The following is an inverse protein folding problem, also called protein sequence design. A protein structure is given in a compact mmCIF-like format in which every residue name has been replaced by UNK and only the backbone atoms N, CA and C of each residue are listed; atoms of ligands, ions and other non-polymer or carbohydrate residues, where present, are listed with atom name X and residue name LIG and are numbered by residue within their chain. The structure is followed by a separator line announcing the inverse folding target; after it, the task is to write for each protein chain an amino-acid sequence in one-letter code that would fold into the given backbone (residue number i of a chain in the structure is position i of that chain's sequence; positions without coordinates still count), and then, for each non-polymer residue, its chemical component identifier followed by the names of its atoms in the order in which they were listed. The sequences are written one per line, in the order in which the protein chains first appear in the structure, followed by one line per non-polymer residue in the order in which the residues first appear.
data_IF_277549754570
#
_entry.id   IF_277549754570
#
_cell.length_a   1.000
_cell.length_b   1.000
_cell.length_c   1.000
_cell.angle_alpha   90.00
_cell.angle_beta   90.00
_cell.angle_gamma   90.00
#
_symmetry.space_group_name_H-M   'P 1'
#
loop_
_entity.id
_entity.type
_entity.pdbx_description
1 polymer ?
#
# COMPACT_ATOMS: atom_id res chain seq x y z
N UNK A 1 -11.03 -16.70 85.03
CA UNK A 1 -10.35 -18.63 84.21
C UNK A 1 -10.99 -18.21 83.00
N UNK A 2 -10.28 -18.44 81.72
CA UNK A 2 -10.52 -18.67 80.62
C UNK A 2 -11.15 -18.31 79.70
N UNK A 3 -10.78 -16.89 78.87
CA UNK A 3 -10.39 -16.80 77.26
C UNK A 3 -11.63 -17.50 76.78
N UNK A 4 -12.24 -16.23 75.58
CA UNK A 4 -11.91 -16.16 74.03
C UNK A 4 -12.85 -15.18 73.15
N UNK A 5 -11.94 -14.22 72.75
CA UNK A 5 -12.28 -14.13 71.35
C UNK A 5 -13.46 -14.50 70.65
N UNK A 6 -13.49 -13.35 69.65
CA UNK A 6 -13.28 -12.20 68.87
C UNK A 6 -14.24 -12.49 67.48
N UNK A 7 -14.45 -10.66 67.04
CA UNK A 7 -14.88 -10.42 65.47
C UNK A 7 -16.69 -10.78 65.40
N UNK A 8 -16.95 -9.81 65.38
CA UNK A 8 -18.10 -9.67 64.11
C UNK A 8 -17.58 -8.99 63.00
N UNK A 9 -18.60 -9.72 61.80
CA UNK A 9 -18.51 -9.80 60.42
C UNK A 9 -19.44 -9.88 59.96
N UNK A 10 -21.09 -9.37 59.70
CA UNK A 10 -22.43 -9.72 59.20
C UNK A 10 -21.76 -9.38 57.50
N UNK A 11 -22.36 -10.77 56.74
CA UNK A 11 -23.06 -10.78 55.72
C UNK A 11 -22.35 -9.57 54.50
N UNK A 12 -22.66 -10.36 53.11
CA UNK A 12 -23.54 -10.20 52.08
C UNK A 12 -23.38 -10.92 50.77
N UNK A 13 -24.19 -11.97 50.68
CA UNK A 13 -24.50 -12.85 49.92
C UNK A 13 -25.34 -12.17 48.71
N UNK A 14 -24.72 -11.71 47.39
CA UNK A 14 -25.69 -11.28 46.04
C UNK A 14 -25.76 -12.45 45.13
N UNK A 15 -26.84 -13.28 45.06
CA UNK A 15 -26.70 -13.90 43.83
C UNK A 15 -26.23 -13.14 42.54
N UNK A 16 -26.25 -13.41 41.37
CA UNK A 16 -25.78 -13.14 39.94
C UNK A 16 -25.70 -14.43 39.23
N UNK A 17 -26.53 -14.90 38.88
CA UNK A 17 -26.98 -15.62 37.62
C UNK A 17 -26.82 -15.12 36.66
N UNK A 18 -26.23 -15.31 35.32
CA UNK A 18 -26.45 -14.75 33.63
C UNK A 18 -25.58 -13.68 33.23
N UNK A 19 -24.59 -13.94 32.57
CA UNK A 19 -23.83 -13.35 31.81
C UNK A 19 -22.31 -14.54 31.06
N UNK A 20 -22.82 -15.31 30.56
CA UNK A 20 -22.27 -15.33 29.39
C UNK A 20 -23.08 -16.04 28.38
N UNK A 21 -21.89 -14.78 27.84
CA UNK A 21 -22.90 -14.27 25.93
C UNK A 21 -22.14 -13.37 26.02
N UNK A 22 -21.37 -12.49 24.68
CA UNK A 22 -20.57 -11.45 24.39
C UNK A 22 -19.05 -11.93 25.07
N UNK A 23 -18.20 -12.61 24.90
CA UNK A 23 -17.06 -11.88 24.89
C UNK A 23 -16.39 -11.62 23.51
N UNK A 24 -16.78 -10.23 23.27
CA UNK A 24 -16.37 -8.81 22.41
C UNK A 24 -14.91 -8.52 22.08
N UNK A 25 -14.39 -9.87 22.37
CA UNK A 25 -12.82 -9.42 22.24
C UNK A 25 -12.13 -9.55 21.05
N UNK A 26 -11.69 -8.34 20.27
CA UNK A 26 -11.57 -7.76 19.05
C UNK A 26 -10.81 -9.08 18.51
N UNK A 27 -11.37 -9.38 17.47
CA UNK A 27 -10.29 -10.46 16.20
C UNK A 27 -9.93 -9.61 15.37
N UNK A 28 -8.70 -9.70 15.82
CA UNK A 28 -7.71 -9.18 14.88
C UNK A 28 -7.46 -10.57 13.93
N UNK A 29 -6.97 -10.57 12.48
CA UNK A 29 -6.36 -11.88 11.98
C UNK A 29 -5.26 -12.03 12.86
N UNK A 30 -4.97 -13.21 13.40
CA UNK A 30 -4.44 -13.53 14.38
C UNK A 30 -3.07 -13.36 13.84
N UNK A 31 -1.82 -12.99 14.76
CA UNK A 31 -0.61 -13.35 14.64
C UNK A 31 -0.33 -14.58 14.08
N UNK A 32 1.08 -14.97 13.51
CA UNK A 32 1.21 -16.31 13.31
C UNK A 32 1.98 -16.97 14.15
N UNK A 33 2.15 -16.62 15.20
CA UNK A 33 1.73 -17.48 16.69
C UNK A 33 1.41 -18.21 16.98
N UNK A 34 -0.27 -17.44 16.77
CA UNK A 34 -1.94 -18.09 17.34
C UNK A 34 -2.32 -18.91 16.47
N UNK A 35 -1.88 -20.20 16.37
CA UNK A 35 -2.44 -21.37 15.99
C UNK A 35 -4.16 -22.04 15.68
N UNK A 36 -5.22 -20.97 16.11
CA UNK A 36 -6.38 -20.67 16.35
C UNK A 36 -6.66 -19.70 15.36
N UNK A 37 -7.17 -20.23 14.38
CA UNK A 37 -7.77 -19.82 13.32
C UNK A 37 -9.22 -19.33 13.43
N UNK A 38 -9.71 -19.28 14.68
CA UNK A 38 -11.07 -19.10 15.05
C UNK A 38 -12.16 -18.39 14.61
N UNK A 39 -11.75 -17.18 13.63
CA UNK A 39 -11.81 -16.15 13.26
C UNK A 39 -11.99 -15.29 11.35
N UNK A 40 -10.96 -16.73 10.97
CA UNK A 40 -11.24 -16.56 9.57
C UNK A 40 -11.97 -17.17 8.50
N UNK A 41 -12.74 -16.58 8.33
CA UNK A 41 -13.54 -17.25 7.10
C UNK A 41 -13.59 -16.54 5.22
N UNK A 42 -13.17 -17.15 4.73
CA UNK A 42 -12.42 -16.78 3.42
C UNK A 42 -14.02 -16.78 2.45
N UNK A 43 -14.71 -17.58 2.76
CA UNK A 43 -16.38 -17.34 2.28
C UNK A 43 -17.44 -16.40 2.44
N UNK A 44 -16.94 -15.88 3.98
CA UNK A 44 -17.73 -14.76 4.31
C UNK A 44 -17.19 -13.47 3.74
N UNK A 45 -18.48 -12.68 3.72
CA UNK A 45 -18.81 -11.11 2.92
C UNK A 45 -17.45 -10.50 2.79
N UNK A 46 -17.00 -10.25 4.57
CA UNK A 46 -15.53 -9.80 4.91
C UNK A 46 -15.09 -10.48 5.41
N UNK A 47 -14.03 -11.64 5.07
CA UNK A 47 -12.96 -12.26 5.51
C UNK A 47 -13.71 -12.52 6.79
N UNK A 48 -14.41 -12.68 7.59
CA UNK A 48 -14.82 -12.88 9.41
C UNK A 48 -14.49 -11.33 10.10
N UNK A 49 -14.27 -10.47 9.07
CA UNK A 49 -13.49 -8.97 10.42
C UNK A 49 -14.71 -8.30 9.99
N UNK A 50 -14.10 -7.69 11.81
CA UNK A 50 -15.20 -6.74 12.58
C UNK A 50 -14.98 -5.10 12.32
N UNK A 51 -15.70 -4.24 12.30
CA UNK A 51 -15.82 -2.89 12.45
C UNK A 51 -14.98 -2.34 13.63
N UNK A 52 -14.61 -2.69 14.44
CA UNK A 52 -13.83 -2.09 15.82
C UNK A 52 -12.63 -1.63 15.36
N UNK A 53 -12.06 -0.87 16.47
CA UNK A 53 -10.93 -0.15 16.40
C UNK A 53 -9.76 -1.25 16.79
N UNK A 54 -8.54 -1.15 16.65
CA UNK A 54 -7.75 -1.96 16.71
C UNK A 54 -6.87 -0.84 17.68
N UNK A 55 -5.93 -1.16 17.98
CA UNK A 55 -4.45 -0.70 18.63
C UNK A 55 -3.65 0.23 18.05
N UNK A 56 -2.83 1.04 17.94
CA UNK A 56 -2.35 2.01 16.68
C UNK A 56 -1.09 0.66 16.05
N UNK A 57 -1.19 0.43 14.51
CA UNK A 57 -0.07 -0.29 14.31
C UNK A 57 -1.04 -2.00 14.10
N UNK A 58 -1.86 -1.98 14.76
CA UNK A 58 -2.39 -3.37 15.34
C UNK A 58 -1.63 -3.38 16.72
N UNK A 59 -0.71 -3.15 17.36
CA UNK A 59 -0.32 -3.44 18.15
C UNK A 59 1.03 -3.73 17.68
N UNK A 60 1.59 -3.97 17.01
CA UNK A 60 3.01 -4.28 15.80
C UNK A 60 3.91 -3.15 15.27
N UNK A 61 4.11 -2.10 16.16
CA UNK A 61 4.81 -1.09 15.78
C UNK A 61 6.34 -0.81 15.24
N UNK A 62 6.72 -2.01 15.32
CA UNK A 62 7.89 -2.57 14.79
C UNK A 62 8.20 -2.69 13.63
N UNK A 63 6.57 -3.47 13.12
CA UNK A 63 6.40 -4.49 12.39
C UNK A 63 6.14 -3.04 10.76
N UNK A 64 5.80 -2.10 11.35
CA UNK A 64 5.59 -1.12 10.27
C UNK A 64 6.45 -0.24 10.19
N UNK A 65 7.40 -0.11 11.34
CA UNK A 65 8.24 1.29 11.46
C UNK A 65 9.31 1.51 10.21
N UNK A 66 9.71 0.60 9.80
CA UNK A 66 10.60 0.21 8.61
C UNK A 66 10.01 0.99 7.09
N UNK A 67 8.56 0.80 6.98
CA UNK A 67 7.86 1.12 5.71
C UNK A 67 7.84 2.78 5.78
N UNK A 68 7.52 3.34 7.20
CA UNK A 68 7.57 4.81 7.39
C UNK A 68 8.49 5.52 7.51
N UNK A 69 9.51 5.00 7.92
CA UNK A 69 10.88 5.83 8.67
C UNK A 69 12.08 6.10 7.18
N UNK A 70 11.72 5.27 5.93
CA UNK A 70 12.04 5.43 4.86
C UNK A 70 12.16 6.87 3.97
N UNK A 71 11.49 8.09 4.78
CA UNK A 71 10.61 9.03 3.96
C UNK A 71 11.50 10.10 4.42
N UNK A 72 11.84 11.01 3.76
CA UNK A 72 12.50 12.41 3.56
C UNK A 72 11.72 13.12 2.49
N UNK A 73 11.27 14.41 3.26
CA UNK A 73 10.39 15.43 2.41
C UNK A 73 11.49 16.07 1.66
N UNK A 74 11.30 16.96 0.85
CA UNK A 74 11.97 17.73 0.19
C UNK A 74 11.78 19.09 -0.43
N UNK A 75 12.15 20.31 0.06
CA UNK A 75 12.03 21.29 0.06
C UNK A 75 12.24 21.85 -1.73
N UNK A 76 11.09 21.71 -2.84
CA UNK A 76 11.47 21.95 -3.81
C UNK A 76 11.06 23.27 -4.33
N UNK A 77 12.91 24.08 -5.17
CA UNK A 77 12.14 25.42 -5.22
C UNK A 77 10.97 26.05 -6.02
N UNK A 78 10.65 25.16 -7.04
CA UNK A 78 9.47 25.04 -7.93
C UNK A 78 7.50 25.08 -7.12
N UNK A 79 7.70 24.75 -5.59
CA UNK A 79 6.71 24.02 -4.60
C UNK A 79 6.11 25.73 -4.69
N UNK A 80 6.99 26.93 -4.63
CA UNK A 80 6.28 27.54 -4.67
C UNK A 80 5.96 28.54 -5.44
N UNK A 81 6.83 28.29 -6.17
CA UNK A 81 6.32 29.51 -7.43
C UNK A 81 4.79 30.02 -7.70
N UNK A 82 4.70 31.44 -8.28
CA UNK A 82 3.60 31.83 -8.59
C UNK A 82 2.86 31.36 -9.36
N UNK A 83 3.84 31.21 -10.35
CA UNK A 83 2.82 30.21 -11.77
C UNK A 83 2.64 28.76 -11.70
N UNK A 84 3.42 28.29 -10.90
CA UNK A 84 2.82 26.46 -10.40
C UNK A 84 1.51 26.62 -9.66
N UNK A 85 1.62 27.14 -8.66
CA UNK A 85 0.47 27.53 -7.65
C UNK A 85 -0.53 27.83 -8.43
N UNK A 86 -0.56 28.83 -9.43
CA UNK A 86 -1.64 29.31 -10.50
C UNK A 86 -2.54 27.82 -11.27
N UNK A 87 -1.04 27.31 -11.80
CA UNK A 87 -1.49 26.22 -12.64
C UNK A 87 -2.30 25.42 -12.10
N UNK A 88 -1.94 24.74 -11.01
CA UNK A 88 -2.64 24.00 -9.55
C UNK A 88 -3.84 24.34 -9.24
N UNK A 89 -4.31 25.87 -9.62
CA UNK A 89 -5.75 26.07 -9.17
C UNK A 89 -6.70 26.30 -10.49
N UNK A 90 -5.83 25.98 -11.55
CA UNK A 90 -6.39 26.54 -12.98
C UNK A 90 -7.46 25.25 -13.48
N UNK A 91 -8.29 25.60 -14.11
CA UNK A 91 -9.37 25.00 -14.45
C UNK A 91 -8.89 23.67 -15.74
N UNK A 92 -8.76 22.65 -16.20
CA UNK A 92 -8.24 21.89 -16.93
C UNK A 92 -6.75 21.36 -16.70
N UNK A 93 -6.38 22.24 -15.74
CA UNK A 93 -5.08 21.71 -15.35
C UNK A 93 -5.25 20.10 -14.71
N UNK A 94 -4.06 19.34 -15.28
CA UNK A 94 -3.70 17.60 -14.61
C UNK A 94 -2.93 17.21 -13.95
N UNK A 95 -2.99 17.14 -12.64
CA UNK A 95 -2.19 16.97 -11.91
C UNK A 95 -2.32 15.30 -11.05
N UNK A 96 -0.93 14.93 -11.19
CA UNK A 96 -0.44 13.87 -11.03
C UNK A 96 0.19 13.66 -9.80
N UNK A 97 0.09 12.73 -8.45
CA UNK A 97 1.18 12.28 -7.94
C UNK A 97 1.26 10.85 -8.65
N UNK A 98 2.95 11.11 -8.62
CA UNK A 98 3.40 9.39 -8.95
C UNK A 98 4.58 9.57 -8.25
N UNK A 99 4.95 8.04 -7.52
CA UNK A 99 5.79 7.50 -6.47
C UNK A 99 6.14 5.97 -7.50
N UNK A 100 7.56 6.53 -7.28
CA UNK A 100 8.89 5.01 -7.81
C UNK A 100 9.27 4.70 -6.60
N UNK A 101 9.57 3.19 -6.47
CA UNK A 101 10.44 2.30 -5.92
C UNK A 101 11.02 1.53 -6.36
N UNK A 102 12.43 1.18 -6.04
CA UNK A 102 13.27 0.63 -7.04
C UNK A 102 13.87 -0.27 -5.68
N UNK A 103 15.08 -1.02 -6.40
CA UNK A 103 16.02 -2.14 -5.66
C UNK A 103 15.11 -3.46 -4.98
N UNK A 104 15.38 -3.64 -3.99
CA UNK A 104 15.16 -5.15 -3.82
C UNK A 104 13.99 -5.11 -3.17
N UNK A 105 13.35 -5.23 -3.51
CA UNK A 105 11.73 -4.97 -3.48
C UNK A 105 10.92 -6.14 -2.27
N UNK A 106 10.83 -7.13 -2.35
CA UNK A 106 10.59 -8.17 -1.28
C UNK A 106 11.54 -8.15 -0.18
N UNK A 107 13.05 -7.85 0.15
CA UNK A 107 13.53 -7.47 1.24
C UNK A 107 13.08 -6.74 2.25
N UNK A 108 11.79 -5.62 1.57
CA UNK A 108 11.46 -4.54 2.64
C UNK A 108 10.80 -5.62 4.06
N UNK A 109 10.89 -6.94 4.09
CA UNK A 109 10.15 -7.87 4.58
C UNK A 109 11.10 -8.02 6.10
N UNK A 110 10.90 -8.12 6.94
CA UNK A 110 12.36 -8.05 7.89
C UNK A 110 12.57 -9.92 8.65
N UNK A 111 11.39 -10.76 7.87
CA UNK A 111 11.41 -11.72 8.32
C UNK A 111 12.23 -12.74 7.07
N UNK A 112 12.80 -11.50 6.06
CA UNK A 112 13.37 -12.40 4.54
C UNK A 112 14.89 -12.47 5.28
N UNK A 113 15.51 -13.78 5.11
CA UNK A 113 16.60 -14.30 5.34
C UNK A 113 17.97 -14.55 4.23
N UNK A 114 17.23 -13.76 2.85
CA UNK A 114 17.94 -13.95 2.01
C UNK A 114 19.18 -12.88 2.23
N UNK A 115 20.41 -13.78 1.92
CA UNK A 115 21.58 -12.49 2.47
C UNK A 115 22.19 -11.90 0.62
N UNK A 116 21.94 -12.48 -0.50
CA UNK A 116 22.37 -12.38 -1.37
C UNK A 116 21.76 -11.29 -2.06
N UNK A 117 22.44 -10.60 -2.06
CA UNK A 117 21.98 -9.07 -3.16
C UNK A 117 23.24 -8.46 -4.61
N UNK A 118 22.42 -8.24 -5.22
CA UNK A 118 23.31 -7.76 -6.40
C UNK A 118 23.52 -6.28 -6.21
N UNK A 119 24.30 -5.56 -5.44
CA UNK A 119 23.82 -3.76 -5.52
C UNK A 119 23.72 -3.22 -7.32
N UNK A 120 22.33 -2.63 -7.77
CA UNK A 120 22.10 -1.95 -9.07
C UNK A 120 22.48 -0.22 -8.72
N UNK A 121 22.79 0.05 -10.63
CA UNK A 121 23.03 1.39 -9.82
C UNK A 121 21.66 1.88 -11.20
N UNK A 122 20.59 2.72 -10.09
CA UNK A 122 19.25 3.04 -10.66
C UNK A 122 19.50 4.91 -11.03
N UNK A 123 20.44 5.11 -11.27
CA UNK A 123 21.01 6.31 -11.59
C UNK A 123 20.44 6.79 -13.25
N UNK A 124 19.50 7.90 -13.08
CA UNK A 124 18.52 8.04 -13.62
C UNK A 124 17.96 9.36 -13.80
N UNK A 125 16.49 9.66 -14.67
CA UNK A 125 16.04 11.31 -14.64
C UNK A 125 14.41 10.67 -14.64
N UNK A 126 13.76 11.95 -14.41
CA UNK A 126 12.08 12.00 -15.23
C UNK A 126 12.04 13.11 -15.62
N UNK A 127 11.71 13.19 -16.62
CA UNK A 127 11.37 14.47 -17.52
C UNK A 127 9.54 14.48 -17.75
N UNK A 128 8.95 15.51 -17.42
CA UNK A 128 7.66 15.60 -17.71
C UNK A 128 7.56 16.59 -19.22
N UNK A 129 7.39 16.55 -20.26
CA UNK A 129 7.52 16.79 -21.32
C UNK A 129 5.65 17.80 -21.96
N UNK A 130 6.20 18.89 -21.78
CA UNK A 130 5.13 20.30 -21.72
C UNK A 130 4.23 20.12 -19.66
N UNK A 131 4.92 19.75 -19.16
CA UNK A 131 4.77 19.76 -17.82
C UNK A 131 5.56 20.33 -16.78
N UNK A 132 5.46 20.26 -15.50
CA UNK A 132 6.48 20.56 -13.96
C UNK A 132 6.39 19.45 -13.20
N UNK A 133 7.34 18.98 -13.29
CA UNK A 133 7.59 17.89 -11.85
C UNK A 133 8.40 18.89 -10.63
N UNK A 134 7.49 18.49 -9.33
CA UNK A 134 7.76 18.90 -8.32
C UNK A 134 8.19 17.64 -7.18
N UNK A 135 9.58 17.71 -6.79
CA UNK A 135 9.90 16.66 -5.47
C UNK A 135 9.01 16.66 -4.47
N UNK A 136 8.59 15.73 -4.18
CA UNK A 136 7.53 15.97 -2.22
C UNK A 136 8.17 15.39 -1.51
N UNK A 137 8.83 14.63 -2.12
CA UNK A 137 10.02 13.33 -1.42
C UNK A 137 11.57 12.24 -2.23
N UNK A 138 12.23 12.01 -1.23
CA UNK A 138 12.82 11.11 -1.53
C UNK A 138 12.76 9.50 -0.47
N UNK A 139 12.75 8.73 -1.05
CA UNK A 139 12.55 7.58 -0.24
C UNK A 139 14.04 6.76 -0.52
N UNK A 140 14.60 6.52 1.55
CA UNK A 140 15.39 5.50 1.49
C UNK A 140 16.47 5.89 1.11
N UNK A 141 16.89 6.73 0.29
CA UNK A 141 17.97 7.23 -0.50
C UNK A 141 19.57 7.24 0.68
N UNK A 142 20.19 6.21 0.47
CA UNK A 142 21.32 6.50 1.30
C UNK A 142 22.30 7.26 0.89
N UNK A 143 23.61 7.62 1.75
CA UNK A 143 24.05 8.93 2.22
C UNK A 143 25.25 9.23 1.00
N UNK A 144 25.54 8.52 0.04
CA UNK A 144 26.02 8.83 -1.42
C UNK A 144 25.06 9.14 -2.51
N UNK A 145 23.57 8.53 -2.02
CA UNK A 145 22.51 9.11 -3.04
C UNK A 145 22.10 10.42 -2.85
N UNK A 146 21.58 11.08 -4.29
CA UNK A 146 21.21 12.76 -4.49
C UNK A 146 20.61 12.70 -5.37
N UNK A 147 19.33 13.34 -4.68
CA UNK A 147 18.39 13.81 -5.95
C UNK A 147 19.25 15.47 -6.67
N UNK A 148 18.77 15.69 -8.06
CA UNK A 148 19.10 17.15 -8.39
C UNK A 148 18.39 17.39 -9.40
N UNK A 149 17.74 18.93 -9.43
CA UNK A 149 16.98 19.82 -10.35
C UNK A 149 18.28 19.85 -11.32
N UNK A 150 17.13 19.97 -12.06
CA UNK A 150 18.01 20.51 -13.71
C UNK A 150 17.24 21.40 -14.34
N UNK A 151 15.85 21.54 -14.09
CA UNK A 151 15.00 22.64 -14.94
C UNK A 151 13.48 22.34 -14.26
N UNK A 152 12.38 23.15 -14.50
CA UNK A 152 11.08 22.66 -13.93
C UNK A 152 10.51 21.71 -14.49
N UNK A 153 11.03 20.88 -15.51
CA UNK A 153 10.38 19.72 -16.00
C UNK A 153 10.89 18.42 -15.73
N UNK A 154 12.20 18.60 -15.24
CA UNK A 154 13.44 17.37 -15.28
C UNK A 154 14.22 17.52 -14.08
N UNK A 155 14.10 16.43 -13.55
CA UNK A 155 14.82 16.43 -12.32
C UNK A 155 15.67 14.89 -12.05
N UNK A 156 17.11 14.82 -11.87
CA UNK A 156 17.95 13.85 -11.94
C UNK A 156 18.24 12.71 -10.89
N UNK A 157 18.60 11.76 -10.89
CA UNK A 157 18.84 11.48 -9.55
C UNK A 157 20.33 10.38 -9.49
N UNK A 158 21.20 10.10 -8.61
CA UNK A 158 21.98 9.18 -8.59
C UNK A 158 21.96 8.38 -7.49
N UNK A 159 21.55 6.75 -7.74
CA UNK A 159 20.98 6.11 -7.16
C UNK A 159 21.92 4.70 -6.58
N UNK A 160 22.89 4.39 -5.67
CA UNK A 160 23.08 2.83 -6.10
C UNK A 160 22.65 2.22 -4.97
N UNK A 161 21.73 1.13 -5.36
CA UNK A 161 20.88 0.57 -4.15
C UNK A 161 21.01 -0.85 -3.88
N UNK A 162 21.14 -1.48 -3.14
CA UNK A 162 21.59 -2.64 -2.37
C UNK A 162 21.91 -3.09 -0.76
N UNK A 163 21.30 -3.44 -0.11
CA UNK A 163 20.31 -4.62 -0.48
C UNK A 163 18.65 -3.51 -0.11
N UNK A 164 18.67 -2.70 0.30
CA UNK A 164 17.63 -2.48 0.61
C UNK A 164 16.45 -1.48 -0.80
N UNK A 165 15.80 -0.80 -0.59
CA UNK A 165 14.89 -0.19 -1.43
C UNK A 165 15.23 1.47 -1.60
N UNK A 166 14.85 2.27 -2.81
CA UNK A 166 15.28 3.63 -2.99
C UNK A 166 13.75 3.92 -3.68
N UNK A 167 13.35 5.40 -3.95
CA UNK A 167 12.65 6.15 -4.66
C UNK A 167 12.22 7.07 -4.38
N UNK A 168 11.27 7.75 -5.09
CA UNK A 168 10.90 9.39 -5.39
C UNK A 168 9.50 9.20 -5.24
N UNK A 169 8.47 10.62 -4.23
CA UNK A 169 7.80 11.07 -4.58
C UNK A 169 7.55 12.04 -5.28
N UNK A 170 6.84 12.42 -6.38
CA UNK A 170 6.99 13.39 -7.24
C UNK A 170 5.56 13.74 -7.73
N UNK A 171 5.01 15.27 -7.69
CA UNK A 171 4.10 15.86 -8.53
C UNK A 171 4.17 16.45 -9.35
N UNK A 172 3.14 15.95 -10.91
CA UNK A 172 3.81 15.89 -11.77
C UNK A 172 2.87 17.46 -12.39
N UNK A 173 2.89 18.36 -12.91
CA UNK A 173 1.29 19.04 -13.33
C UNK A 173 1.37 19.40 -14.86
N UNK A 174 0.52 18.95 -15.11
CA UNK A 174 0.19 19.59 -16.35
C UNK A 174 -0.45 20.57 -16.87
N UNK A 175 -0.20 22.23 -17.39
CA UNK A 175 -1.11 23.41 -17.69
C UNK A 175 -2.01 22.97 -18.37
N UNK A 176 -3.30 23.73 -18.25
CA UNK A 176 -4.49 23.72 -18.94
C UNK A 176 -3.78 23.70 -20.52
N UNK A 177 -4.68 23.09 -21.55
CA UNK A 177 -4.31 23.37 -22.72
C UNK A 177 -4.80 24.98 -23.19
N UNK A 178 -3.79 25.60 -23.68
CA UNK A 178 -3.86 26.79 -24.25
C UNK A 178 -4.56 26.64 -25.83
N UNK A 179 -6.06 25.94 -25.84
CA UNK A 179 -6.62 26.38 -26.93
C UNK A 179 -7.23 27.38 -27.75
N UNK A 180 -5.86 28.67 -27.89
CA UNK A 180 -5.59 29.43 -28.80
C UNK A 180 -5.20 28.93 -29.84
N UNK A 181 -6.82 28.87 -30.99
CA UNK A 181 -7.25 29.11 -32.20
C UNK A 181 -6.03 30.20 -33.01
N UNK A 182 -5.59 29.45 -33.87
CA UNK A 182 -4.09 30.78 -34.32
C UNK A 182 -3.09 30.87 -34.08
N UNK A 183 -2.32 30.18 -34.50
CA UNK A 183 -0.44 29.87 -34.60
C UNK A 183 -0.02 28.78 -33.84
N UNK A 184 -0.62 27.82 -33.58
CA UNK A 184 0.40 26.75 -33.09
C UNK A 184 1.08 26.24 -34.47
N UNK A 185 2.14 26.01 -34.93
CA UNK A 185 3.19 25.19 -35.53
C UNK A 185 3.11 23.62 -34.89
N UNK A 186 2.35 22.86 -35.19
CA UNK A 186 1.80 21.11 -35.04
C UNK A 186 3.11 20.40 -34.39
N UNK A 187 3.64 21.11 -33.40
CA UNK A 187 4.20 19.88 -32.31
C UNK A 187 3.00 20.29 -31.09
N UNK A 188 1.57 19.46 -31.41
CA UNK A 188 1.29 19.04 -30.13
C UNK A 188 2.31 18.58 -29.35
N UNK A 189 2.60 19.36 -27.70
CA UNK A 189 3.62 19.29 -27.06
C UNK A 189 3.09 18.08 -26.47
N UNK A 190 3.90 17.16 -26.67
CA UNK A 190 3.67 15.66 -26.46
C UNK A 190 3.57 16.07 -24.73
N UNK A 191 2.34 15.69 -24.45
CA UNK A 191 2.17 15.56 -22.74
C UNK A 191 2.68 14.52 -22.63
N UNK A 192 3.73 14.05 -22.13
CA UNK A 192 4.10 12.63 -21.64
C UNK A 192 5.21 12.60 -20.50
N UNK A 193 5.47 11.74 -19.46
CA UNK A 193 6.38 11.27 -18.31
C UNK A 193 7.42 10.45 -18.86
N UNK A 194 8.82 10.72 -19.37
CA UNK A 194 9.97 10.20 -19.72
C UNK A 194 10.31 9.92 -18.19
N UNK A 195 10.65 8.16 -17.96
CA UNK A 195 11.13 7.86 -16.71
C UNK A 195 12.20 6.78 -17.38
N UNK A 196 13.71 7.16 -16.97
CA UNK A 196 14.79 6.66 -17.53
C UNK A 196 15.11 6.20 -15.89
N UNK A 197 16.36 4.93 -16.17
CA UNK A 197 16.88 4.75 -14.91
C UNK A 197 17.89 3.96 -15.99
N UNK A 198 19.16 3.17 -15.34
CA UNK A 198 19.76 1.95 -16.08
C UNK A 198 19.14 1.11 -16.64
N UNK A 199 18.66 0.58 -15.63
CA UNK A 199 17.96 -1.12 -15.65
C UNK A 199 16.47 -0.95 -16.40
N UNK A 200 15.79 0.12 -16.06
CA UNK A 200 14.43 0.86 -16.43
C UNK A 200 13.74 1.79 -17.36
N UNK A 201 13.66 1.71 -18.59
CA UNK A 201 13.01 2.93 -19.20
C UNK A 201 11.88 2.85 -19.85
N UNK A 202 10.83 3.83 -19.92
CA UNK A 202 9.43 3.66 -20.16
C UNK A 202 9.10 5.14 -20.29
N UNK A 203 8.58 5.55 -21.19
CA UNK A 203 7.69 6.88 -21.63
C UNK A 203 5.82 6.74 -21.38
N UNK A 204 5.28 7.38 -19.98
CA UNK A 204 3.84 6.91 -19.96
C UNK A 204 3.26 8.53 -20.66
N UNK A 205 2.21 8.14 -21.33
CA UNK A 205 1.34 9.24 -21.42
C UNK A 205 0.02 9.50 -20.58
N UNK A 206 -0.35 10.70 -20.53
CA UNK A 206 -1.12 11.33 -19.68
C UNK A 206 -2.11 10.40 -19.28
N UNK A 207 -2.77 9.65 -20.49
CA UNK A 207 -4.00 8.75 -19.77
C UNK A 207 -3.92 7.26 -18.83
N UNK A 208 -2.43 6.76 -19.51
CA UNK A 208 -1.15 5.83 -18.62
C UNK A 208 -1.77 6.65 -16.80
N UNK A 209 -1.12 7.47 -16.86
CA UNK A 209 -0.72 8.73 -15.54
C UNK A 209 -2.21 8.66 -14.67
N UNK A 210 -3.40 8.30 -15.03
CA UNK A 210 -4.77 8.43 -14.32
C UNK A 210 -4.74 7.75 -13.39
N UNK A 211 -4.26 6.00 -13.63
CA UNK A 211 -4.29 5.10 -12.61
C UNK A 211 -3.24 4.03 -12.84
N UNK A 212 -2.24 4.75 -13.20
CA UNK A 212 -0.69 3.83 -13.81
C UNK A 212 -0.11 3.08 -11.96
N UNK A 213 -0.46 1.48 -12.63
CA UNK A 213 0.23 0.60 -11.51
C UNK A 213 1.09 0.04 -12.46
N UNK A 214 2.55 -0.26 -12.25
CA UNK A 214 3.28 -1.16 -12.66
C UNK A 214 4.25 -1.74 -11.56
N UNK A 215 4.53 -2.73 -11.94
CA UNK A 215 5.82 -3.54 -11.03
C UNK A 215 6.72 -4.11 -11.60
N UNK A 216 7.64 -4.00 -12.07
CA UNK A 216 8.56 -4.74 -12.85
C UNK A 216 9.89 -5.40 -12.45
N UNK A 217 9.99 -6.66 -12.34
CA UNK A 217 11.46 -7.47 -12.10
C UNK A 217 12.27 -6.76 -13.20
N UNK A 218 13.88 -6.95 -12.33
CA UNK A 218 14.56 -5.89 -13.32
C UNK A 218 15.89 -6.91 -13.16
N UNK A 219 16.13 -8.15 -12.23
CA UNK A 219 17.21 -8.77 -12.67
C UNK A 219 16.64 -10.16 -11.58
N UNK A 220 17.58 -11.29 -11.63
CA UNK A 220 17.88 -12.78 -11.02
C UNK A 220 17.98 -12.02 -9.47
N UNK A 221 18.02 -10.90 -9.11
CA UNK A 221 18.91 -10.38 -7.48
C UNK A 221 17.37 -10.38 -6.75
N UNK A 222 16.06 -9.89 -7.49
CA UNK A 222 15.16 -9.63 -6.98
C UNK A 222 15.18 -7.93 -6.92
N UNK A 223 15.71 -7.23 -7.62
CA UNK A 223 15.46 -6.50 -8.23
C UNK A 223 14.29 -5.92 -9.01
N UNK A 224 13.79 -4.74 -8.39
CA UNK A 224 12.70 -4.03 -9.50
C UNK A 224 12.16 -3.00 -9.50
N UNK A 225 11.62 -2.56 -9.69
CA UNK A 225 10.93 -1.35 -10.06
C UNK A 225 9.23 -1.30 -9.70
N UNK A 226 8.32 -0.67 -8.82
CA UNK A 226 7.22 -0.61 -8.65
C UNK A 226 6.70 0.81 -9.16
N UNK A 227 5.97 1.31 -10.13
CA UNK A 227 5.78 3.16 -9.85
C UNK A 227 3.87 2.74 -10.10
N UNK A 228 3.51 3.86 -8.98
CA UNK A 228 2.19 4.40 -8.79
C UNK A 228 2.17 5.77 -9.38
N UNK A 229 0.89 5.98 -10.07
CA UNK A 229 0.38 6.69 -10.94
C UNK A 229 -1.00 7.25 -10.50
N UNK A 230 -1.54 8.33 -10.02
CA UNK A 230 -3.19 8.89 -9.79
C UNK A 230 -3.63 10.35 -9.78
N UNK A 231 -4.59 10.48 -10.73
CA UNK A 231 -4.99 11.92 -10.86
C UNK A 231 -5.25 12.39 -9.53
N UNK A 232 -4.55 13.67 -9.13
CA UNK A 232 -5.48 14.54 -8.17
C UNK A 232 -6.50 14.98 -8.19
N UNK A 233 -7.74 14.59 -8.02
CA UNK A 233 -9.27 15.26 -8.50
C UNK A 233 -9.54 16.28 -7.20
N UNK A 234 -10.48 17.02 -7.10
CA UNK A 234 -10.50 17.81 -5.82
C UNK A 234 -11.58 17.10 -5.08
N UNK A 235 -12.05 16.79 -5.69
CA UNK A 235 -13.53 16.18 -5.21
C UNK A 235 -13.49 14.87 -5.54
N UNK A 236 -12.99 14.04 -5.81
CA UNK A 236 -12.69 12.51 -5.82
C UNK A 236 -11.04 12.09 -5.37
N UNK A 237 -11.27 11.73 -3.52
CA UNK A 237 -9.96 11.29 -3.40
C UNK A 237 -9.60 10.08 -3.47
N UNK A 238 -7.91 10.08 -3.72
CA UNK A 238 -7.43 9.06 -4.33
C UNK A 238 -5.95 9.06 -3.58
N UNK A 239 -5.13 7.73 -3.35
CA UNK A 239 -4.35 7.84 -3.12
C UNK A 239 -3.21 6.01 -3.31
N UNK A 240 -2.94 5.99 -2.42
CA UNK A 240 -1.85 4.65 -2.87
C UNK A 240 -1.93 3.68 -1.79
N UNK A 241 -1.52 2.82 -2.12
CA UNK A 241 -1.05 1.52 -0.74
C UNK A 241 0.00 1.11 -1.08
N UNK A 242 1.21 0.03 -0.06
CA UNK A 242 2.25 -0.28 -0.56
C UNK A 242 2.48 -1.09 0.51
N UNK A 243 2.84 -2.27 0.82
CA UNK A 243 3.19 -3.23 1.87
C UNK A 243 3.98 -4.66 1.21
N UNK A 244 4.03 -5.05 2.16
CA UNK A 244 4.79 -6.50 2.51
C UNK A 244 3.50 -7.49 2.74
N UNK A 245 4.06 -8.50 1.81
CA UNK A 245 2.98 -9.86 2.20
C UNK A 245 4.25 -11.37 2.29
N UNK A 246 3.74 -12.23 3.32
CA UNK A 246 4.80 -13.44 3.28
C UNK A 246 3.13 -14.46 2.97
N UNK A 247 3.82 -15.71 2.67
CA UNK A 247 3.41 -16.94 2.84
C UNK A 247 3.12 -17.40 4.25
N UNK A 248 1.84 -18.30 4.43
CA UNK A 248 2.31 -19.37 5.60
C UNK A 248 1.75 -20.23 5.86
N UNK A 249 2.09 -21.70 6.46
CA UNK A 249 2.11 -22.75 6.19
C UNK A 249 0.53 -22.54 5.90
N UNK A 250 0.39 -23.45 4.80
CA UNK A 250 -1.06 -24.09 4.26
C UNK A 250 -1.64 -24.27 5.22
N UNK A 251 -2.99 -23.31 5.28
CA UNK A 251 -3.71 -24.11 6.62
C UNK A 251 -5.43 -24.32 6.14
N UNK A 252 -5.61 -25.41 5.90
CA UNK A 252 -7.00 -25.90 5.63
C UNK A 252 -7.80 -25.80 6.39
N UNK A 253 -8.62 -24.75 6.11
CA UNK A 253 -10.20 -23.97 6.94
C UNK A 253 -11.25 -24.95 6.99
N UNK A 254 -11.64 -25.85 7.81
CA UNK A 254 -12.59 -26.21 7.53
C UNK A 254 -14.07 -25.60 8.41
N UNK A 255 -15.03 -25.95 8.21
CA UNK A 255 -16.18 -26.04 8.74
C UNK A 255 -16.50 -25.91 10.46
N UNK A 256 -17.21 -25.35 10.67
CA UNK A 256 -17.18 -25.44 12.09
C UNK A 256 -18.17 -26.88 12.71
N UNK A 257 -18.91 -26.92 12.11
CA UNK A 257 -19.67 -28.07 11.91
C UNK A 257 -19.72 -29.31 10.96
N UNK A 258 -18.34 -29.27 10.18
CA UNK A 258 -18.71 -30.56 9.11
C UNK A 258 -17.14 -30.86 8.95
N UNK A 259 -16.66 -31.56 8.40
CA UNK A 259 -15.61 -31.98 7.61
C UNK A 259 -15.12 -31.14 6.30
N UNK A 260 -16.02 -30.16 5.56
CA UNK A 260 -15.86 -29.49 4.60
C UNK A 260 -15.17 -28.93 4.43
N UNK A 261 -14.69 -28.93 3.06
CA UNK A 261 -13.42 -27.29 3.13
C UNK A 261 -14.09 -26.39 3.16
N UNK A 262 -13.45 -25.33 3.65
CA UNK A 262 -14.02 -23.55 3.30
C UNK A 262 -13.28 -22.86 2.97
N UNK A 263 -11.90 -23.20 2.79
CA UNK A 263 -10.87 -22.27 1.54
C UNK A 263 -9.36 -23.07 2.54
N UNK A 264 -8.57 -22.28 1.86
CA UNK A 264 -7.00 -23.05 2.37
C UNK A 264 -6.57 -21.24 2.39
N UNK A 265 -6.00 -20.81 3.46
CA UNK A 265 -5.22 -19.74 3.88
C UNK A 265 -3.79 -20.20 3.25
N UNK A 266 -3.42 -18.60 2.49
CA UNK A 266 -2.29 -18.86 1.48
C UNK A 266 -1.17 -18.03 2.81
N UNK A 267 -1.17 -17.12 3.43
CA UNK A 267 -0.51 -15.71 3.49
C UNK A 267 -1.39 -14.73 4.09
N UNK A 268 -0.35 -13.68 4.84
CA UNK A 268 -1.14 -12.50 5.32
C UNK A 268 0.32 -11.50 5.18
N UNK A 269 -0.34 -10.40 5.29
CA UNK A 269 -0.06 -9.05 4.67
C UNK A 269 -0.13 -7.75 5.31
N UNK A 270 0.61 -6.49 5.18
CA UNK A 270 0.66 -5.23 5.99
C UNK A 270 1.31 -4.77 5.19
N UNK A 271 0.76 -3.16 5.47
CA UNK A 271 1.31 -2.17 4.50
C UNK A 271 0.74 -0.55 5.05
N UNK A 272 0.99 0.44 4.16
CA UNK A 272 0.95 1.31 4.92
C UNK A 272 -0.16 2.22 3.81
N UNK A 273 -1.35 2.78 4.20
CA UNK A 273 -2.21 3.21 3.46
C UNK A 273 -1.30 4.66 3.40
N UNK A 274 -1.75 5.60 1.89
CA UNK A 274 -1.35 6.75 2.21
C UNK A 274 -2.61 7.81 1.35
N UNK A 275 -2.32 8.90 2.33
CA UNK A 275 -3.50 9.79 1.85
C UNK A 275 -3.96 10.79 0.13
N UNK A 276 -4.43 10.98 0.08
CA UNK A 276 -4.65 12.21 -1.91
C UNK A 276 -3.20 13.31 -1.51
N UNK A 277 -2.44 13.08 -0.19
CA UNK A 277 -1.59 14.12 -0.09
C UNK A 277 0.12 13.32 0.12
N UNK A 278 -0.07 12.05 -0.47
CA UNK A 278 0.91 11.50 -0.48
C UNK A 278 1.55 11.25 0.87
N UNK A 279 0.86 11.46 2.05
CA UNK A 279 1.12 11.56 3.23
C UNK A 279 0.71 10.15 3.75
N UNK A 280 1.72 9.12 4.48
CA UNK A 280 1.06 8.35 5.21
C UNK A 280 -0.07 8.31 6.54
N UNK A 281 -1.41 7.98 6.11
CA UNK A 281 -2.71 8.12 6.94
C UNK A 281 -2.93 6.85 7.58
N UNK A 282 -2.42 5.72 7.77
CA UNK A 282 -3.20 4.65 8.06
C UNK A 282 -2.41 3.06 7.96
N UNK A 283 -2.67 2.25 8.61
CA UNK A 283 -2.09 0.81 8.58
C UNK A 283 -3.21 -0.09 7.93
N UNK A 284 -2.02 -1.18 7.18
CA UNK A 284 -3.34 -1.98 6.45
C UNK A 284 -2.60 -3.34 7.25
N UNK A 285 -3.81 -4.38 7.40
CA UNK A 285 -3.27 -5.53 7.89
C UNK A 285 -4.30 -6.71 7.06
N UNK A 286 -4.20 -8.01 6.98
CA UNK A 286 -5.11 -9.12 6.29
C UNK A 286 -4.87 -10.18 6.15
N UNK A 287 -5.04 -11.19 5.00
CA UNK A 287 -4.72 -12.34 4.52
C UNK A 287 -5.20 -12.37 3.14
N UNK A 288 -4.54 -13.51 2.74
CA UNK A 288 -4.90 -13.71 1.30
C UNK A 288 -5.65 -15.14 0.94
N UNK A 289 -5.72 -15.90 0.35
CA UNK A 289 -6.02 -17.47 0.27
C UNK A 289 -6.73 -17.68 -0.69
N UNK A 290 -7.90 -19.24 -1.22
CA UNK A 290 -8.37 -19.97 -1.44
C UNK A 290 -9.75 -20.25 -1.49
N UNK A 291 -10.77 -19.70 -1.78
CA UNK A 291 -11.94 -19.84 -1.21
C UNK A 291 -12.37 -21.11 -1.45
N UNK A 292 -13.56 -21.88 -1.11
CA UNK A 292 -14.61 -23.24 -1.28
C UNK A 292 -14.56 -23.30 -2.64
N UNK A 293 -14.94 -21.97 -3.72
CA UNK A 293 -15.62 -22.28 -5.01
C UNK A 293 -13.91 -21.90 -5.57
N UNK A 294 -12.72 -21.92 -5.15
CA UNK A 294 -11.88 -21.72 -5.60
C UNK A 294 -10.93 -20.85 -6.51
N UNK A 295 -11.69 -19.70 -5.69
CA UNK A 295 -11.41 -18.06 -6.19
C UNK A 295 -10.43 -17.91 -5.04
N UNK A 296 -9.54 -17.16 -5.82
CA UNK A 296 -8.31 -16.59 -5.14
C UNK A 296 -8.60 -15.04 -4.45
N UNK A 297 -8.86 -15.03 -3.08
CA UNK A 297 -9.23 -13.66 -2.72
C UNK A 297 -8.52 -12.80 -1.48
N UNK A 298 -8.74 -11.66 -1.09
CA UNK A 298 -8.30 -11.68 0.03
C UNK A 298 -8.75 -10.51 1.09
N UNK A 299 -8.48 -10.43 2.04
CA UNK A 299 -9.34 -9.67 3.23
C UNK A 299 -8.66 -8.87 3.80
N UNK A 300 -8.75 -7.57 4.38
CA UNK A 300 -7.85 -6.99 5.10
C UNK A 300 -8.81 -6.08 5.67
N UNK A 301 -8.10 -5.30 7.04
CA UNK A 301 -8.69 -4.37 8.12
C UNK A 301 -7.62 -2.84 7.74
N UNK A 302 -8.01 -1.44 7.22
CA UNK A 302 -7.53 -0.41 7.41
C UNK A 302 -7.78 0.33 8.36
N UNK A 303 -6.69 0.71 9.13
CA UNK A 303 -7.07 1.65 10.21
C UNK A 303 -6.33 2.67 9.88
N UNK A 304 -6.27 4.03 10.93
CA UNK A 304 -5.98 5.55 10.87
C UNK A 304 -4.51 5.04 11.53
N UNK A 305 -3.57 6.15 11.86
CA UNK A 305 -2.41 6.46 12.60
C UNK A 305 -2.72 5.95 13.88
N UNK A 306 -3.77 6.30 14.69
CA UNK A 306 -4.03 6.00 16.01
C UNK A 306 -5.38 5.11 16.28
N UNK A 307 -5.43 3.87 15.32
CA UNK A 307 -5.79 2.98 15.52
C UNK A 307 -7.38 2.69 15.25
N UNK A 308 -7.92 4.15 14.53
CA UNK A 308 -9.45 4.33 14.50
C UNK A 308 -9.64 3.07 13.44
N UNK A 309 -10.91 2.83 13.19
CA UNK A 309 -11.70 1.71 12.21
C UNK A 309 -11.94 2.64 11.29
N UNK A 310 -11.07 2.31 10.04
CA UNK A 310 -11.28 3.31 8.49
C UNK A 310 -12.11 2.65 7.13
N UNK A 311 -11.61 1.35 7.36
CA UNK A 311 -12.55 0.69 6.37
C UNK A 311 -12.03 -1.30 6.52
N UNK A 312 -13.13 -1.43 5.73
CA UNK A 312 -12.47 -3.53 5.73
C UNK A 312 -11.98 -3.29 3.67
N UNK A 313 -10.95 -3.79 3.89
CA UNK A 313 -10.79 -4.08 2.41
C UNK A 313 -11.11 -5.66 1.48
N UNK A 314 -11.53 -5.71 0.69
CA UNK A 314 -11.86 -7.12 -0.17
C UNK A 314 -11.64 -7.35 -1.50
N UNK A 315 -11.15 -8.56 -1.95
CA UNK A 315 -11.23 -8.51 -3.35
C UNK A 315 -10.55 -9.46 -4.07
N UNK A 316 -10.02 -10.07 -5.19
CA UNK A 316 -9.34 -10.62 -5.46
C UNK A 316 -7.92 -10.87 -5.82
N UNK A 317 -6.97 -11.34 -6.17
CA UNK A 317 -5.60 -11.49 -6.80
C UNK A 317 -5.55 -12.75 -7.57
N UNK A 318 -4.49 -12.69 -8.49
CA UNK A 318 -4.32 -13.43 -9.89
C UNK A 318 -2.48 -13.06 -9.76
N UNK A 319 -2.08 -14.29 -10.51
CA UNK A 319 -0.75 -14.12 -11.45
C UNK A 319 -0.76 -13.48 -12.04
N UNK A 320 0.51 -12.24 -13.16
CA UNK A 320 0.24 -12.72 -13.84
C UNK A 320 0.19 -13.00 -15.07
N UNK A 321 -0.91 -12.86 -16.30
CA UNK A 321 -1.01 -13.62 -17.55
C UNK A 321 0.12 -13.81 -18.56
N UNK A 322 1.03 -13.04 -18.54
CA UNK A 322 2.35 -12.31 -19.16
C UNK A 322 3.12 -13.95 -19.05
N UNK A 323 3.59 -14.19 -19.95
CA UNK A 323 4.99 -15.33 -19.78
C UNK A 323 6.16 -14.26 -19.57
N UNK A 324 6.00 -14.05 -18.00
CA UNK A 324 7.32 -13.27 -17.62
C UNK A 324 8.19 -14.12 -17.47
N UNK A 325 9.43 -13.67 -18.05
CA UNK A 325 11.01 -14.10 -18.41
C UNK A 325 11.51 -13.31 -16.67
N UNK A 326 10.52 -13.52 -16.06
CA UNK A 326 10.47 -13.12 -14.40
C UNK A 326 10.89 -14.60 -13.66
N UNK A 327 12.24 -14.40 -13.20
CA UNK A 327 12.53 -15.28 -12.00
C UNK A 327 11.29 -15.68 -10.88
N UNK A 328 10.82 -14.58 -10.57
CA UNK A 328 10.13 -14.13 -9.38
C UNK A 328 8.60 -14.44 -9.59
N UNK A 329 8.05 -15.05 -8.82
CA UNK A 329 6.32 -14.67 -9.20
C UNK A 329 5.68 -13.33 -9.12
N UNK A 330 4.89 -12.82 -9.75
CA UNK A 330 4.03 -11.63 -9.79
C UNK A 330 2.67 -11.86 -10.35
N UNK A 331 2.03 -10.74 -10.47
CA UNK A 331 0.66 -10.32 -10.01
C UNK A 331 0.42 -9.11 -10.02
N UNK A 332 -1.21 -9.27 -9.79
CA UNK A 332 -2.14 -8.39 -9.81
C UNK A 332 -2.82 -8.52 -7.89
N UNK A 333 -3.63 -7.72 -7.92
CA UNK A 333 -5.06 -7.59 -7.06
C UNK A 333 -6.17 -6.61 -6.95
N UNK A 334 -7.48 -6.75 -7.43
CA UNK A 334 -8.51 -5.53 -7.10
C UNK A 334 -9.25 -6.13 -6.53
N UNK A 335 -9.72 -4.86 -5.55
CA UNK A 335 -10.73 -4.99 -4.42
C UNK A 335 -11.61 -3.50 -4.47
N UNK A 336 -12.61 -3.68 -3.01
CA UNK A 336 -12.70 -2.67 -2.60
C UNK A 336 -12.51 -2.63 -1.07
N UNK A 337 -13.19 -0.97 -0.62
CA UNK A 337 -13.25 -0.97 0.45
C UNK A 337 -14.62 -0.36 1.26
N UNK A 338 -15.02 -1.08 2.18
CA UNK A 338 -16.23 -0.86 3.04
C UNK A 338 -16.25 0.08 4.23
N UNK A 339 -16.89 1.25 4.51
CA UNK A 339 -16.79 1.68 5.43
C UNK A 339 -17.42 0.71 6.99
N UNK A 340 -17.65 1.81 7.87
CA UNK A 340 -18.19 1.40 9.29
C UNK A 340 -19.55 0.76 9.16
N UNK A 341 -20.52 1.10 8.24
CA UNK A 341 -22.00 0.57 8.39
C UNK A 341 -22.16 -0.05 6.61
N UNK A 342 -20.58 -1.12 6.64
CA UNK A 342 -20.22 -2.22 5.18
C UNK A 342 -20.90 -0.67 3.88
N UNK A 343 -21.20 0.16 3.73
CA UNK A 343 -21.31 0.99 2.96
C UNK A 343 -19.69 1.34 1.86
N UNK A 344 -19.84 1.24 0.58
CA UNK A 344 -18.66 0.87 -0.44
C UNK A 344 -18.38 2.38 -0.42
N UNK A 345 -16.77 2.76 0.18
CA UNK A 345 -16.46 3.70 0.34
C UNK A 345 -15.51 3.90 -0.98
N UNK A 346 -14.71 3.26 -2.03
CA UNK A 346 -14.38 3.47 -2.67
C UNK A 346 -13.13 1.54 -3.47
N UNK A 347 -12.26 1.77 -4.19
CA UNK A 347 -12.20 1.03 -4.98
C UNK A 347 -10.31 0.81 -4.84
N UNK A 348 -9.86 -0.42 -4.87
CA UNK A 348 -8.44 -0.43 -4.89
C UNK A 348 -8.24 -1.36 -5.89
N UNK A 349 -6.53 -1.15 -6.50
CA UNK A 349 -5.94 -2.18 -7.55
C UNK A 349 -4.66 -1.86 -7.93
N UNK A 350 -3.44 -3.23 -7.56
CA UNK A 350 -2.22 -2.84 -8.03
C UNK A 350 -1.68 -4.23 -8.11
N UNK A 351 -0.48 -4.33 -8.21
CA UNK A 351 0.50 -5.59 -8.55
C UNK A 351 1.48 -5.97 -6.86
N UNK A 352 1.72 -7.43 -7.15
CA UNK A 352 2.29 -7.58 -5.98
C UNK A 352 3.61 -8.74 -6.75
N UNK A 353 4.54 -8.69 -5.96
CA UNK A 353 5.79 -9.49 -6.20
C UNK A 353 6.60 -10.62 -5.01
N UNK A 354 6.32 -11.85 -5.13
CA UNK A 354 7.46 -12.74 -4.13
C UNK A 354 9.00 -12.70 -4.42
N UNK A 355 9.57 -13.58 -3.53
CA UNK A 355 11.02 -13.54 -3.38
C UNK A 355 10.81 -15.62 -4.10
N UNK A 356 11.50 -15.89 -3.62
CA UNK A 356 11.62 -17.81 -3.81
C UNK A 356 11.08 -18.40 -2.68
N UNK A 357 11.04 -17.47 -1.54
CA UNK A 357 11.33 -18.00 0.04
C UNK A 357 9.34 -17.46 0.50
N UNK A 358 8.70 -17.25 -0.89
CA UNK A 358 7.30 -16.66 -0.43
C UNK A 358 6.96 -15.06 0.30
N UNK A 359 8.21 -14.65 0.44
CA UNK A 359 7.74 -12.73 0.91
C UNK A 359 7.62 -12.04 -0.37
N UNK A 360 7.27 -10.91 -0.62
CA UNK A 360 6.63 -10.15 -1.35
C UNK A 360 6.29 -8.81 -0.86
N UNK A 361 6.20 -7.98 -1.80
CA UNK A 361 5.88 -6.63 -1.93
C UNK A 361 4.42 -6.45 -2.97
N UNK A 362 3.81 -5.11 -1.99
CA UNK A 362 2.66 -4.99 -3.28
C UNK A 362 2.76 -3.36 -3.25
N UNK A 363 2.32 -3.09 -4.36
CA UNK A 363 1.87 -1.39 -4.15
C UNK A 363 0.38 -1.41 -5.52
N UNK A 364 0.15 -1.01 -4.76
CA UNK A 364 -1.40 -0.27 -5.87
C UNK A 364 -1.82 1.15 -5.56
N UNK A 365 -3.40 1.74 -6.16
CA UNK A 365 -3.87 2.80 -5.98
C UNK A 365 -5.34 2.49 -5.78
N UNK A 366 -5.54 3.45 -4.41
CA UNK A 366 -7.53 3.12 -3.93
C UNK A 366 -7.86 4.67 -4.33
N UNK A 367 -9.18 4.54 -4.58
CA UNK A 367 -9.97 5.83 -5.07
C UNK A 367 -11.32 5.63 -4.01
N UNK A 368 -11.88 6.82 -4.06
CA UNK A 368 -12.89 7.08 -3.31
C UNK A 368 -14.46 6.98 -3.83
N UNK A 369 -15.33 6.48 -3.89
CA UNK A 369 -16.71 6.68 -4.49
C UNK A 369 -16.83 7.56 -4.41
N UNK A 370 -16.92 8.69 -3.58
CA UNK A 370 -17.43 10.01 -3.71
C UNK A 370 -18.56 10.62 -3.31
N UNK A 371 -19.27 9.29 -2.72
CA UNK A 371 -21.18 9.22 -2.29
C UNK A 371 -20.77 9.93 -0.83
N UNK A 372 -20.55 11.19 -0.46
CA UNK A 372 -21.00 11.71 0.95
C UNK A 372 -22.39 12.41 0.63
#
# INVERSE_FOLDING_TARGET
MKHYMALFAVALLVLGAGCQLLDNTPTAPVSPADNNSTGIDLDAEYGGLTTSNEAPAFGEPEAYQPLLDQESNVEDPYQYDFEVQNFEKATGARIYRFRAVWGHLSRLNQDSTTTDFCPLDWTGKIQAQGGIVIIEKVIAFDKNDMIKRVNRSTVEWISNTGPHIDGVQLKIIFPPSTLDSTNVSSETMLRQVVFETKPFTRTFTIDELDSLNILEPVDRCGNGIAIASYRIHPYKPHGHLMGQWQRVPTDTIYNADSTAVRGVLLGVYRGIWYSTRGLASGYLRGIFGINSSGEKVFFGKYIDLNGRFMGILKGHYGDSDEETTAEFPCGWFRGIWVGKYYRLEGKLHGHWIADAEGHGYFMGNWKSDGKK
#
